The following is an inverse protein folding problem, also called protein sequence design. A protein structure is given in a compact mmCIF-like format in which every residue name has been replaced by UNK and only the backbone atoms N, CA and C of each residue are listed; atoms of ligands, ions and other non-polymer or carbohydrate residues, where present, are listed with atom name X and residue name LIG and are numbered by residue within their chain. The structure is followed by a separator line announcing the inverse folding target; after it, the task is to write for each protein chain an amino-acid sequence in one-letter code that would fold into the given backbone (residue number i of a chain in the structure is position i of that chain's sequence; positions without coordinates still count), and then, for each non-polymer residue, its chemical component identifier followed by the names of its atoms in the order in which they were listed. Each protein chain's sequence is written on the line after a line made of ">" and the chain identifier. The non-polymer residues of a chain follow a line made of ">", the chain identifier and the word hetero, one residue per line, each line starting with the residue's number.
data_IF_705416191993
#
_entry.id   IF_705416191993
#
_cell.length_a   1.000
_cell.length_b   1.000
_cell.length_c   1.000
_cell.angle_alpha   90.00
_cell.angle_beta   90.00
_cell.angle_gamma   90.00
#
_symmetry.space_group_name_H-M   'P 1'
#
loop_
_entity.id
_entity.type
_entity.pdbx_description
1 polymer ?
#
# COMPACT_ATOMS: atom_id res chain seq x y z
N UNK A 1 45.96 19.09 24.33
CA UNK A 1 45.38 17.88 24.92
C UNK A 1 43.33 18.34 25.19
N UNK A 2 43.11 18.80 26.46
CA UNK A 2 41.72 19.06 26.83
C UNK A 2 41.03 19.38 25.93
N UNK A 3 41.17 20.38 25.05
CA UNK A 3 40.08 20.85 24.08
C UNK A 3 39.89 19.33 22.90
N UNK A 4 40.84 18.55 22.60
CA UNK A 4 40.60 17.75 22.09
C UNK A 4 39.48 16.85 22.24
N UNK A 5 40.02 16.53 23.93
CA UNK A 5 39.40 15.40 24.37
C UNK A 5 37.39 15.65 24.53
N UNK A 6 37.59 17.36 24.72
CA UNK A 6 35.88 17.74 24.61
C UNK A 6 35.45 17.65 23.51
N UNK A 7 36.04 18.33 22.15
CA UNK A 7 35.54 17.93 21.02
C UNK A 7 35.26 16.11 20.77
N UNK A 8 35.66 15.42 21.17
CA UNK A 8 36.15 13.91 20.71
C UNK A 8 34.28 13.26 21.58
N UNK A 9 34.39 13.87 22.90
CA UNK A 9 33.03 13.94 23.63
C UNK A 9 31.74 14.15 23.23
N UNK A 10 32.13 15.66 22.42
CA UNK A 10 30.93 16.27 21.99
C UNK A 10 30.47 15.59 20.43
N UNK A 11 31.89 15.07 20.05
CA UNK A 11 30.84 14.18 18.61
C UNK A 11 30.17 12.75 18.92
N UNK A 12 30.97 12.21 20.03
CA UNK A 12 30.56 10.85 20.51
C UNK A 12 29.55 11.45 21.21
N UNK A 13 29.10 12.20 21.87
CA UNK A 13 28.09 12.07 22.51
C UNK A 13 26.38 12.46 21.42
N UNK A 14 26.63 13.08 20.04
CA UNK A 14 25.86 13.75 19.33
C UNK A 14 25.60 11.85 18.10
N UNK A 15 26.43 11.75 18.12
CA UNK A 15 26.96 10.25 17.34
C UNK A 15 25.80 9.56 17.86
N UNK A 16 25.78 9.06 19.18
CA UNK A 16 25.17 8.29 20.16
C UNK A 16 23.81 9.14 20.32
N UNK A 17 23.35 10.46 19.95
CA UNK A 17 22.02 10.72 20.23
C UNK A 17 21.29 10.83 18.71
N UNK A 18 22.17 10.95 17.84
CA UNK A 18 21.74 10.66 16.12
C UNK A 18 21.44 9.39 16.05
N UNK A 19 22.36 8.24 16.10
CA UNK A 19 21.87 6.66 16.12
C UNK A 19 20.65 6.22 16.61
N UNK A 20 20.92 6.66 18.11
CA UNK A 20 19.68 5.96 19.15
C UNK A 20 17.96 6.86 18.44
N UNK A 21 18.21 7.97 17.99
CA UNK A 21 16.77 8.92 17.70
C UNK A 21 17.40 8.43 15.71
N UNK A 22 17.67 7.43 14.88
CA UNK A 22 18.10 7.73 13.61
C UNK A 22 16.30 7.60 12.85
N UNK A 23 15.60 6.59 13.39
CA UNK A 23 14.08 6.22 12.68
C UNK A 23 13.27 7.64 13.24
N UNK A 24 13.30 8.80 13.76
CA UNK A 24 12.90 9.33 14.18
C UNK A 24 13.64 10.32 13.04
N UNK A 25 14.49 10.55 13.19
CA UNK A 25 15.24 11.52 12.31
C UNK A 25 14.73 11.22 10.58
N UNK A 26 14.98 10.25 10.81
CA UNK A 26 14.20 9.92 9.43
C UNK A 26 13.05 9.31 9.05
N UNK A 27 12.33 9.53 9.70
CA UNK A 27 10.79 10.11 9.83
C UNK A 27 10.45 11.77 9.48
N UNK A 28 11.25 11.97 10.32
CA UNK A 28 11.32 13.47 10.17
C UNK A 28 11.84 14.26 8.69
N UNK A 29 12.81 13.53 8.50
CA UNK A 29 13.48 14.31 6.97
C UNK A 29 13.04 13.68 5.70
N UNK A 30 12.69 12.14 5.80
CA UNK A 30 12.52 11.86 4.42
C UNK A 30 11.07 12.43 3.41
N UNK A 31 10.02 13.03 4.53
CA UNK A 31 9.00 13.68 4.01
C UNK A 31 9.11 15.27 3.40
N UNK A 32 10.12 15.58 4.04
CA UNK A 32 10.76 17.38 3.72
C UNK A 32 11.82 17.10 2.31
N UNK A 33 12.64 15.65 1.97
CA UNK A 33 13.50 15.56 1.43
C UNK A 33 12.56 15.31 -0.22
N UNK A 34 11.22 14.42 0.50
CA UNK A 34 10.58 14.56 -1.03
C UNK A 34 9.97 15.42 -1.39
N UNK A 35 9.49 16.61 -0.69
CA UNK A 35 9.07 17.47 -0.90
C UNK A 35 9.79 18.50 -1.69
N UNK A 36 11.40 18.48 -1.56
CA UNK A 36 12.38 19.20 -2.24
C UNK A 36 12.60 18.26 -3.64
N UNK A 37 13.23 17.18 -3.36
CA UNK A 37 13.03 16.56 -4.78
C UNK A 37 11.67 16.17 -5.66
N UNK A 38 10.88 15.92 -5.24
CA UNK A 38 9.59 15.61 -6.00
C UNK A 38 7.85 16.31 -5.36
N UNK A 39 8.07 17.66 -5.32
CA UNK A 39 7.07 17.85 -4.82
C UNK A 39 5.49 17.25 -5.61
N UNK A 40 4.70 17.29 -4.72
CA UNK A 40 3.35 17.05 -4.94
C UNK A 40 2.99 17.97 -5.65
N UNK A 41 2.13 17.55 -7.28
CA UNK A 41 2.10 18.36 -8.28
C UNK A 41 0.36 19.00 -8.04
N UNK A 42 0.10 19.69 -8.50
CA UNK A 42 -1.30 20.63 -7.78
C UNK A 42 -2.51 19.00 -8.90
N UNK A 43 -3.46 19.14 -8.22
CA UNK A 43 -4.72 17.95 -8.59
C UNK A 43 -4.73 18.52 -9.87
N UNK A 44 -4.82 17.55 -11.08
CA UNK A 44 -4.59 18.07 -12.49
C UNK A 44 -6.29 17.38 -12.70
N UNK A 45 -7.59 17.91 -13.00
CA UNK A 45 -8.97 17.66 -13.39
C UNK A 45 -8.35 16.38 -14.84
N UNK A 46 -8.81 15.16 -14.82
CA UNK A 46 -8.66 14.60 -15.92
C UNK A 46 -9.97 14.76 -16.39
N UNK A 47 -9.98 14.88 -17.93
CA UNK A 47 -10.78 14.85 -19.19
C UNK A 47 -11.30 13.67 -19.42
N UNK A 48 -11.99 13.04 -18.79
CA UNK A 48 -12.92 11.57 -19.21
C UNK A 48 -13.00 12.11 -20.61
N UNK A 49 -12.71 10.93 -21.98
CA UNK A 49 -13.33 10.51 -22.88
C UNK A 49 -14.41 11.11 -22.48
N UNK A 50 -15.48 11.49 -23.46
CA UNK A 50 -16.73 11.57 -23.35
C UNK A 50 -17.24 9.71 -24.45
N UNK A 51 -17.87 9.28 -23.94
CA UNK A 51 -18.46 8.12 -25.39
C UNK A 51 -19.39 9.21 -26.13
N UNK A 52 -19.30 8.11 -27.23
CA UNK A 52 -20.40 8.78 -28.33
C UNK A 52 -21.64 9.08 -27.81
N UNK A 53 -21.98 10.04 -28.30
CA UNK A 53 -23.42 10.83 -28.04
C UNK A 53 -24.73 9.65 -28.04
N UNK A 54 -24.61 8.72 -29.16
CA UNK A 54 -25.30 7.37 -29.52
C UNK A 54 -24.79 6.10 -29.49
N UNK A 55 -25.17 5.12 -28.91
CA UNK A 55 -24.16 3.34 -28.77
C UNK A 55 -24.14 3.17 -30.58
N UNK A 56 -23.43 2.71 -30.64
CA UNK A 56 -22.95 1.82 -32.51
C UNK A 56 -24.33 0.80 -32.70
N UNK A 57 -24.55 0.34 -31.33
CA UNK A 57 -25.29 -0.87 -31.79
C UNK A 57 -26.63 -1.12 -30.15
N UNK A 58 -27.37 -1.91 -30.82
CA UNK A 58 -28.56 -1.77 -29.79
C UNK A 58 -28.16 -2.48 -28.72
N UNK A 59 -28.80 -2.29 -27.03
CA UNK A 59 -28.32 -3.27 -26.13
C UNK A 59 -28.25 -4.57 -26.28
N UNK A 60 -28.70 -5.49 -27.32
CA UNK A 60 -28.69 -6.52 -27.41
C UNK A 60 -27.44 -7.26 -27.85
N UNK A 61 -26.91 -6.58 -29.14
CA UNK A 61 -26.28 -6.29 -29.92
C UNK A 61 -24.48 -5.98 -29.66
N UNK A 62 -24.65 -5.20 -28.20
CA UNK A 62 -23.59 -4.80 -27.58
C UNK A 62 -22.80 -5.64 -26.61
N UNK A 63 -21.47 -5.98 -26.91
CA UNK A 63 -20.68 -6.83 -25.87
C UNK A 63 -21.18 -5.63 -24.11
N UNK A 64 -21.25 -6.03 -23.11
CA UNK A 64 -21.32 -5.52 -21.75
C UNK A 64 -20.15 -4.77 -21.34
N UNK A 65 -20.17 -3.76 -21.00
CA UNK A 65 -19.05 -2.82 -20.48
C UNK A 65 -18.27 -3.81 -18.81
N UNK A 66 -17.20 -3.92 -18.77
CA UNK A 66 -16.60 -4.53 -17.66
C UNK A 66 -15.87 -3.39 -16.73
N UNK A 67 -16.59 -3.03 -15.52
CA UNK A 67 -16.07 -2.11 -14.34
C UNK A 67 -15.33 -3.28 -13.60
N UNK A 68 -13.81 -3.19 -13.57
CA UNK A 68 -12.77 -4.13 -12.81
C UNK A 68 -12.69 -3.06 -11.48
N UNK A 69 -13.16 -3.01 -10.23
CA UNK A 69 -13.08 -1.91 -8.94
C UNK A 69 -12.11 -2.83 -8.04
N UNK A 70 -10.78 -2.03 -7.89
CA UNK A 70 -9.89 -2.95 -6.86
C UNK A 70 -9.68 -2.31 -5.77
N UNK A 71 -9.77 -2.48 -4.70
CA UNK A 71 -9.12 -1.65 -3.58
C UNK A 71 -8.15 -2.56 -3.28
N UNK A 72 -6.98 -0.79 -2.40
CA UNK A 72 -5.88 -1.91 -1.69
C UNK A 72 -5.78 -2.29 -0.51
N UNK A 73 -5.33 -2.90 0.17
CA UNK A 73 -4.91 -3.09 1.77
C UNK A 73 -6.40 -3.34 2.40
N UNK A 74 -7.59 -3.82 1.31
CA UNK A 74 -8.84 -3.90 2.03
C UNK A 74 -9.38 -5.68 2.38
N UNK A 75 -9.34 -5.62 3.61
CA UNK A 75 -9.70 -7.14 4.60
C UNK A 75 -11.03 -7.51 4.50
N UNK A 76 -10.90 -8.67 4.24
CA UNK A 76 -12.40 -8.97 4.91
C UNK A 76 -13.22 -9.05 5.64
N UNK A 77 -13.44 -8.46 6.67
CA UNK A 77 -13.77 -7.67 7.75
C UNK A 77 -13.92 -6.25 6.99
N UNK A 78 -13.51 -5.57 6.42
CA UNK A 78 -13.31 -4.02 6.61
C UNK A 78 -14.95 -3.70 5.72
N UNK A 79 -15.50 -4.77 5.15
CA UNK A 79 -17.15 -4.57 4.54
C UNK A 79 -18.21 -5.03 5.14
N UNK A 80 -19.08 -3.99 5.60
CA UNK A 80 -20.52 -4.32 6.26
C UNK A 80 -20.69 -5.60 6.19
N UNK A 81 -20.86 -6.25 4.71
CA UNK A 81 -21.57 -7.69 4.56
C UNK A 81 -21.46 -8.97 5.11
N UNK A 82 -19.92 -8.36 5.40
CA UNK A 82 -19.24 -10.29 6.16
C UNK A 82 -19.58 -9.77 7.60
N UNK A 83 -18.65 -8.47 8.40
CA UNK A 83 -18.36 -8.73 9.47
C UNK A 83 -19.32 -7.95 10.67
N UNK A 84 -20.42 -6.87 9.85
CA UNK A 84 -20.07 -5.31 9.63
C UNK A 84 -19.43 -4.57 9.48
N UNK A 85 -18.60 -4.49 9.60
CA UNK A 85 -17.58 -3.96 8.31
C UNK A 85 -16.22 -3.28 9.48
N UNK A 86 -15.33 -2.77 8.95
CA UNK A 86 -14.01 -2.50 10.16
C UNK A 86 -13.93 -3.07 11.26
N UNK A 87 -14.47 -4.24 11.31
CA UNK A 87 -14.34 -4.91 12.73
C UNK A 87 -15.39 -4.89 13.70
N UNK A 88 -15.99 -3.80 14.03
CA UNK A 88 -17.19 -4.18 15.00
C UNK A 88 -18.44 -3.07 14.87
N UNK A 89 -18.58 -2.63 13.32
CA UNK A 89 -19.85 -1.95 13.05
C UNK A 89 -19.79 -0.45 12.57
N UNK A 90 -18.29 -0.26 12.90
CA UNK A 90 -18.39 1.37 13.22
C UNK A 90 -18.16 2.12 11.70
N UNK A 91 -17.76 0.73 10.49
CA UNK A 91 -17.22 1.42 9.11
C UNK A 91 -19.19 0.48 8.37
N UNK A 92 -19.42 1.45 7.70
CA UNK A 92 -20.84 0.93 7.01
C UNK A 92 -20.23 1.01 5.43
N UNK A 93 -20.75 0.30 4.50
CA UNK A 93 -20.44 0.14 3.27
C UNK A 93 -21.71 0.09 2.12
N UNK A 94 -22.44 0.23 2.46
CA UNK A 94 -24.02 0.47 1.67
C UNK A 94 -23.83 0.53 0.51
N UNK A 95 -23.25 1.33 -0.39
CA UNK A 95 -23.04 1.37 -1.98
C UNK A 95 -22.09 -0.22 -2.22
N UNK A 96 -21.06 -0.49 -1.45
CA UNK A 96 -20.88 -1.82 -1.38
C UNK A 96 -21.50 -3.19 -1.30
N UNK A 97 -22.46 -2.83 -0.33
CA UNK A 97 -23.33 -3.98 0.34
C UNK A 97 -24.63 -4.06 -0.63
N UNK A 98 -24.88 -2.97 -1.22
CA UNK A 98 -25.87 -2.98 -2.58
C UNK A 98 -25.49 -3.75 -3.77
N UNK A 99 -24.33 -3.20 -4.42
CA UNK A 99 -23.37 -4.30 -5.12
C UNK A 99 -23.29 -5.93 -5.18
N UNK A 100 -23.62 -6.47 -3.74
CA UNK A 100 -23.23 -7.22 -3.35
C UNK A 100 -24.72 -7.75 -3.70
N UNK A 101 -25.72 -7.61 -2.95
CA UNK A 101 -27.10 -7.93 -2.76
C UNK A 101 -27.89 -8.49 -3.95
N UNK A 102 -27.57 -6.99 -5.31
CA UNK A 102 -27.49 -7.17 -6.53
C UNK A 102 -27.20 -8.20 -7.13
N UNK A 103 -26.29 -8.89 -6.61
CA UNK A 103 -24.47 -10.03 -7.47
C UNK A 103 -24.85 -10.83 -6.59
N UNK A 104 -23.29 -11.43 -7.65
CA UNK A 104 -22.98 -13.01 -6.47
C UNK A 104 -21.91 -12.52 -5.62
N UNK A 105 -21.98 -12.60 -4.53
CA UNK A 105 -20.97 -12.69 -3.54
C UNK A 105 -19.74 -14.03 -3.43
N UNK A 106 -18.63 -13.81 -3.66
CA UNK A 106 -17.88 -14.91 -3.21
C UNK A 106 -17.07 -15.09 -1.87
N UNK A 107 -17.96 -16.43 -1.27
CA UNK A 107 -17.50 -16.19 0.09
C UNK A 107 -16.29 -16.45 0.44
N UNK A 108 -15.61 -17.42 -0.53
CA UNK A 108 -14.24 -17.92 -0.26
C UNK A 108 -13.50 -17.28 -1.96
N UNK A 109 -13.03 -16.12 -1.71
CA UNK A 109 -11.97 -15.44 -2.44
C UNK A 109 -10.70 -15.00 -1.82
N UNK A 110 -9.83 -15.73 -2.48
CA UNK A 110 -8.26 -15.44 -1.93
C UNK A 110 -7.31 -14.46 -2.93
N UNK A 111 -6.61 -13.56 -2.47
CA UNK A 111 -5.97 -13.19 -3.43
C UNK A 111 -4.71 -13.67 -3.58
N UNK A 112 -4.24 -13.96 -4.92
CA UNK A 112 -2.98 -15.06 -5.26
C UNK A 112 -2.02 -14.86 -4.90
N UNK A 113 -1.64 -13.60 -3.89
CA UNK A 113 -0.47 -13.17 -3.51
C UNK A 113 -0.72 -12.42 -2.17
N UNK A 114 -0.38 -12.06 -0.78
CA UNK A 114 -0.44 -11.59 0.10
C UNK A 114 0.14 -9.90 0.11
N UNK A 115 0.59 -9.66 -0.94
CA UNK A 115 1.71 -8.61 -1.31
C UNK A 115 0.71 -8.03 -2.58
N UNK A 116 0.58 -6.70 -2.25
CA UNK A 116 0.38 -5.05 -3.36
C UNK A 116 0.41 -5.84 -4.79
N UNK A 117 1.72 -5.35 -4.75
CA UNK A 117 2.67 -5.42 -5.84
C UNK A 117 2.50 -6.75 -6.90
N UNK A 118 2.63 -8.00 -6.37
CA UNK A 118 2.26 -9.58 -7.12
C UNK A 118 0.44 -9.55 -6.88
N UNK A 119 -0.18 -9.25 -6.14
CA UNK A 119 -1.33 -9.60 -6.24
C UNK A 119 -2.17 -8.69 -7.60
N UNK A 120 -1.66 -7.56 -7.43
CA UNK A 120 -2.01 -7.01 -8.81
C UNK A 120 -1.28 -7.54 -10.05
N UNK A 121 -0.33 -7.90 -10.38
CA UNK A 121 0.75 -8.45 -10.97
C UNK A 121 -0.33 -10.11 -11.45
N UNK A 122 -0.87 -10.63 -10.30
CA UNK A 122 -1.34 -11.84 -10.72
C UNK A 122 -3.04 -11.78 -11.29
N UNK A 123 -3.38 -10.62 -10.92
CA UNK A 123 -4.72 -10.24 -11.66
C UNK A 123 -4.56 -9.65 -13.13
N UNK A 124 -3.61 -9.09 -13.56
CA UNK A 124 -3.65 -8.88 -14.57
C UNK A 124 -2.86 -9.56 -15.74
N UNK A 125 -1.98 -10.74 -15.01
CA UNK A 125 -1.83 -11.73 -15.99
C UNK A 125 -2.64 -13.27 -16.17
N UNK A 126 -3.85 -13.42 -14.92
CA UNK A 126 -4.19 -14.48 -15.04
C UNK A 126 -3.57 -15.45 -14.31
N UNK A 127 -2.42 -15.43 -13.63
CA UNK A 127 -1.21 -16.36 -13.21
C UNK A 127 -0.50 -15.63 -11.83
N UNK A 128 -0.36 -17.20 -11.20
CA UNK A 128 -0.02 -17.03 -10.13
C UNK A 128 1.19 -16.31 -9.94
N UNK A 129 2.07 -15.50 -8.99
CA UNK A 129 3.23 -15.13 -9.06
C UNK A 129 4.23 -15.81 -9.46
N UNK A 130 4.37 -16.83 -8.88
CA UNK A 130 5.74 -18.33 -9.31
C UNK A 130 5.64 -18.57 -10.33
N UNK A 131 4.58 -18.15 -11.47
CA UNK A 131 4.53 -18.80 -12.76
C UNK A 131 5.31 -17.80 -13.64
N UNK A 132 5.49 -16.36 -13.00
CA UNK A 132 6.20 -16.13 -13.65
C UNK A 132 7.21 -14.59 -12.98
N UNK A 133 7.81 -14.90 -11.76
CA UNK A 133 8.67 -14.59 -11.20
C UNK A 133 8.70 -13.23 -10.51
N UNK A 134 7.32 -13.02 -10.45
CA UNK A 134 7.26 -11.59 -9.53
C UNK A 134 6.38 -12.03 -8.04
N UNK A 135 7.06 -12.74 -7.48
CA UNK A 135 6.86 -12.65 -6.58
C UNK A 135 7.06 -12.00 -4.81
N UNK A 136 7.59 -10.87 -5.36
CA UNK A 136 8.19 -9.97 -4.35
C UNK A 136 7.84 -8.38 -4.51
N UNK A 137 7.46 -7.23 -3.98
CA UNK A 137 7.51 -6.05 -4.73
C UNK A 137 8.95 -5.90 -4.04
N UNK A 138 9.50 -5.06 -5.49
CA UNK A 138 11.24 -4.76 -5.58
C UNK A 138 10.98 -3.64 -4.45
N UNK A 139 11.98 -3.92 -3.70
CA UNK A 139 12.31 -2.90 -2.85
C UNK A 139 13.38 -2.65 -2.40
N UNK A 140 13.26 -1.74 -2.06
CA UNK A 140 15.49 -0.86 -2.31
C UNK A 140 16.00 -1.12 -0.81
N UNK A 141 17.37 -1.32 -0.81
CA UNK A 141 18.27 -2.58 -0.01
C UNK A 141 17.99 -1.53 1.47
N UNK A 142 18.11 -0.33 0.75
CA UNK A 142 17.78 1.11 1.98
C UNK A 142 16.87 0.76 3.03
N UNK A 143 15.80 0.34 2.50
CA UNK A 143 14.86 0.27 3.27
C UNK A 143 14.01 -1.30 3.74
N UNK A 144 14.80 -1.62 3.14
CA UNK A 144 14.76 -3.03 4.64
C UNK A 144 15.64 -3.55 5.33
N UNK A 145 16.71 -2.36 5.34
CA UNK A 145 17.09 -1.90 6.42
C UNK A 145 16.32 -1.25 7.51
N UNK A 146 15.88 -0.01 6.69
CA UNK A 146 14.60 0.89 7.60
C UNK A 146 13.66 0.09 8.20
N UNK A 147 13.16 -0.96 7.80
CA UNK A 147 12.01 -1.85 8.51
C UNK A 147 12.67 -2.68 9.14
N UNK A 148 13.53 -3.11 9.30
CA UNK A 148 14.47 -4.22 10.37
C UNK A 148 14.73 -2.94 11.59
N UNK A 149 15.15 -1.99 11.51
CA UNK A 149 15.59 -0.64 12.54
C UNK A 149 14.02 -0.36 13.26
N UNK A 150 12.85 -0.45 12.21
CA UNK A 150 11.52 -0.46 13.27
C UNK A 150 11.33 -1.38 13.76
N UNK A 151 11.50 -2.66 13.20
CA UNK A 151 11.21 -3.88 13.82
C UNK A 151 12.26 -4.03 15.42
N UNK A 152 12.79 -3.85 15.58
CA UNK A 152 14.11 -3.95 16.63
C UNK A 152 13.62 -2.61 16.96
N UNK A 153 12.91 -1.92 17.25
CA UNK A 153 12.39 -0.41 18.21
C UNK A 153 10.78 -1.32 19.16
N UNK A 154 10.27 -1.76 17.99
CA UNK A 154 9.05 -2.08 18.63
C UNK A 154 8.25 -3.59 17.79
N UNK A 155 9.02 -4.64 18.30
CA UNK A 155 9.03 -6.15 17.56
C UNK A 155 7.75 -6.47 17.71
N UNK A 156 6.92 -7.01 16.06
CA UNK A 156 6.00 -7.61 16.21
C UNK A 156 5.68 -8.41 16.68
N UNK A 157 4.69 -9.24 16.92
CA UNK A 157 4.45 -10.62 17.70
C UNK A 157 4.62 -11.77 16.49
N UNK A 158 4.91 -11.28 15.26
CA UNK A 158 4.57 -12.37 14.74
C UNK A 158 6.42 -11.58 14.02
N UNK A 159 7.27 -13.25 13.65
CA UNK A 159 8.45 -12.40 12.85
C UNK A 159 8.66 -11.67 11.50
N UNK A 160 9.00 -10.71 11.39
CA UNK A 160 9.02 -10.20 10.09
C UNK A 160 10.13 -10.71 9.08
N UNK A 161 10.08 -11.62 8.30
CA UNK A 161 10.82 -12.32 7.13
C UNK A 161 10.68 -11.16 5.74
N UNK A 162 11.91 -10.10 5.64
CA UNK A 162 12.14 -9.32 5.21
C UNK A 162 13.04 -9.63 4.33
N UNK A 163 13.25 -10.13 2.97
CA UNK A 163 13.95 -11.00 1.89
C UNK A 163 14.36 -9.86 1.09
#
# INVERSE_FOLDING_TARGET
>A
MKKIAVIVLLVAGLGYLTWHNRINLLVWAAPRVTELVDPIAPNRPTHWQAGPDEAAAAPADRAPNIILILADDMGFNDISLYNGGAGDGTLQTPNIDRIAQDGVVFRNGYAANAVCAPSRASIMTGRYSTRFGFEFTPFFKLGTTIFQWMDDLNPSDLPMYID
#
